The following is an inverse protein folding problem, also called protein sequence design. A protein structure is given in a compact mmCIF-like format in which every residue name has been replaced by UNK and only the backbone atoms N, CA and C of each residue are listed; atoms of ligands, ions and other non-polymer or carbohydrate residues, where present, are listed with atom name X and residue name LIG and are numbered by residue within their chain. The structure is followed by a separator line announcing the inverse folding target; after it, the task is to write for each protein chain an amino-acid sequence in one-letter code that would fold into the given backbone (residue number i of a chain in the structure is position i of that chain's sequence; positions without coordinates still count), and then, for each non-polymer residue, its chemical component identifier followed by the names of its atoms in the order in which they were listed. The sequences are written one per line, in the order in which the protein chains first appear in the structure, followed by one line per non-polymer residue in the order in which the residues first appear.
data_IF_897939450627
#
_entry.id   IF_897939450627
#
_cell.length_a   1.000
_cell.length_b   1.000
_cell.length_c   1.000
_cell.angle_alpha   90.00
_cell.angle_beta   90.00
_cell.angle_gamma   90.00
#
_symmetry.space_group_name_H-M   'P 1'
#
loop_
_entity.id
_entity.type
_entity.pdbx_description
1 polymer ?
#
# COMPACT_ATOMS: atom_id res chain seq x y z
N UNK A 1 -11.36 -25.01 -4.79
CA UNK A 1 -9.57 -25.29 -4.82
C UNK A 1 -10.04 -23.35 -4.94
N UNK A 2 -9.85 -22.75 -3.30
CA UNK A 2 -9.66 -21.59 -3.49
C UNK A 2 -8.37 -20.81 -3.68
N UNK A 3 -8.28 -20.52 -4.87
CA UNK A 3 -7.19 -19.31 -5.46
C UNK A 3 -7.41 -18.13 -4.18
N UNK A 4 -6.60 -18.38 -3.62
CA UNK A 4 -6.69 -16.81 -2.76
C UNK A 4 -5.87 -15.93 -4.09
N UNK A 5 -6.30 -15.38 -4.28
CA UNK A 5 -5.90 -13.77 -5.14
C UNK A 5 -5.17 -12.88 -4.08
N UNK A 6 -3.71 -13.45 -3.45
CA UNK A 6 -2.67 -13.04 -3.10
C UNK A 6 -2.43 -11.52 -3.93
N UNK A 7 -3.16 -10.60 -3.99
CA UNK A 7 -2.63 -9.35 -4.68
C UNK A 7 -1.02 -9.08 -3.95
N UNK A 8 -0.17 -9.48 -5.22
CA UNK A 8 1.22 -9.38 -4.72
C UNK A 8 1.40 -7.70 -3.85
N UNK A 9 1.95 -7.53 -3.22
CA UNK A 9 2.29 -6.38 -2.95
C UNK A 9 3.03 -5.54 -3.81
N UNK A 10 3.72 -6.55 -4.65
CA UNK A 10 5.14 -5.88 -5.72
C UNK A 10 4.34 -5.52 -6.69
N UNK A 11 2.97 -6.03 -7.08
CA UNK A 11 1.69 -5.56 -8.11
C UNK A 11 1.18 -3.79 -7.82
N UNK A 12 1.32 -3.89 -6.74
CA UNK A 12 0.98 -1.82 -6.02
C UNK A 12 2.41 -1.41 -6.55
N UNK A 13 3.28 -2.34 -6.27
CA UNK A 13 4.78 -0.94 -6.01
C UNK A 13 4.92 -0.45 -7.46
N UNK A 14 4.42 -1.36 -8.93
CA UNK A 14 4.65 -0.60 -10.17
C UNK A 14 3.93 0.08 -10.21
N UNK A 15 2.48 0.34 -10.05
CA UNK A 15 1.67 1.57 -10.35
C UNK A 15 1.01 2.32 -9.36
N UNK A 16 1.52 1.87 -7.92
CA UNK A 16 1.04 2.58 -6.95
C UNK A 16 1.87 3.20 -6.52
N UNK A 17 3.04 3.41 -6.42
CA UNK A 17 4.20 4.34 -5.67
C UNK A 17 4.58 5.25 -6.14
N UNK A 18 5.00 6.46 -5.67
CA UNK A 18 5.86 7.50 -5.54
C UNK A 18 6.59 7.74 -5.04
N UNK A 19 7.57 8.15 -5.77
CA UNK A 19 9.09 8.71 -4.83
C UNK A 19 8.82 10.15 -4.32
N UNK A 20 8.61 10.45 -3.52
CA UNK A 20 9.00 11.59 -2.94
C UNK A 20 10.14 12.64 -2.57
N UNK A 21 10.75 13.04 -2.89
CA UNK A 21 11.93 13.23 -2.45
C UNK A 21 11.69 15.04 -1.55
N UNK A 22 12.11 14.62 0.02
CA UNK A 22 11.49 15.44 0.89
C UNK A 22 13.70 15.74 1.77
N UNK A 23 13.73 17.06 1.52
CA UNK A 23 14.78 17.78 1.88
C UNK A 23 16.03 17.05 0.73
N UNK A 24 16.76 15.86 1.07
CA UNK A 24 17.75 15.30 0.58
C UNK A 24 17.56 14.24 0.50
N UNK A 25 16.33 13.16 1.10
CA UNK A 25 15.79 12.14 0.74
C UNK A 25 15.29 11.54 -0.02
N UNK A 26 15.32 10.52 -0.25
CA UNK A 26 13.64 10.50 -1.27
C UNK A 26 13.04 8.86 -0.62
N UNK A 27 11.76 9.51 -0.53
CA UNK A 27 11.04 8.27 0.66
C UNK A 27 9.96 8.30 -0.45
N UNK A 28 9.72 6.93 -0.04
CA UNK A 28 8.67 5.93 -0.75
C UNK A 28 7.20 6.66 0.03
N UNK A 29 6.13 6.80 -1.11
CA UNK A 29 5.16 7.36 -0.80
C UNK A 29 3.88 6.38 -1.65
N UNK A 30 2.57 6.28 -1.28
CA UNK A 30 1.42 6.11 -2.43
C UNK A 30 1.24 6.86 -3.31
N UNK A 31 0.79 6.57 -4.62
CA UNK A 31 0.34 7.93 -5.34
C UNK A 31 -1.24 8.08 -4.74
N UNK A 32 -1.69 9.16 -5.24
CA UNK A 32 -3.21 9.27 -4.75
C UNK A 32 -4.16 8.65 -5.27
N UNK A 33 -3.89 7.76 -6.14
CA UNK A 33 -4.77 6.57 -6.98
C UNK A 33 -4.87 5.40 -5.59
N UNK A 34 -3.34 4.96 -5.41
CA UNK A 34 -3.20 4.06 -4.49
C UNK A 34 -4.19 3.97 -3.31
N UNK A 35 -3.99 5.78 -2.57
CA UNK A 35 -4.45 6.00 -1.33
C UNK A 35 -6.36 6.33 -1.43
N UNK A 36 -6.39 6.83 -2.34
CA UNK A 36 -8.00 6.34 -2.94
C UNK A 36 -8.35 5.28 -2.66
N UNK A 37 -7.69 4.22 -3.34
CA UNK A 37 -8.51 3.11 -3.67
C UNK A 37 -8.01 2.01 -2.12
N UNK A 38 -7.18 2.65 -1.09
CA UNK A 38 -7.04 1.85 0.37
C UNK A 38 -7.91 2.61 1.04
N UNK A 39 -8.60 3.91 0.38
CA UNK A 39 -9.74 4.74 1.31
C UNK A 39 -11.04 3.85 1.03
N UNK A 40 -11.00 3.90 0.08
CA UNK A 40 -12.67 3.44 -0.14
C UNK A 40 -12.63 1.77 -0.08
N UNK A 41 -11.79 0.62 -0.30
CA UNK A 41 -11.51 -0.17 0.73
C UNK A 41 -11.58 -0.09 2.50
N UNK A 42 -11.32 0.36 2.81
CA UNK A 42 -11.62 0.91 4.16
C UNK A 42 -12.83 1.05 4.10
N UNK A 43 -13.14 1.86 3.73
CA UNK A 43 -14.86 2.50 3.89
C UNK A 43 -15.72 1.13 3.59
N UNK A 44 -15.80 0.15 2.72
CA UNK A 44 -16.13 -0.87 2.58
C UNK A 44 -16.37 -2.25 3.65
N UNK A 45 -14.58 -2.06 4.08
CA UNK A 45 -14.49 -2.98 5.03
C UNK A 45 -15.53 -2.60 6.55
N UNK A 46 -15.22 -1.22 6.60
CA UNK A 46 -15.89 -0.95 7.81
C UNK A 46 -18.03 -0.89 7.26
N UNK A 47 -18.15 -0.62 6.53
CA UNK A 47 -19.52 -1.08 5.81
C UNK A 47 -19.59 -2.76 6.34
N UNK A 48 -19.02 -3.48 5.74
CA UNK A 48 -18.80 -4.93 5.87
C UNK A 48 -19.51 -5.30 4.36
N UNK A 49 -18.92 -5.08 3.81
CA UNK A 49 -19.18 -4.64 1.85
C UNK A 49 -18.12 -5.79 1.10
N UNK A 50 -16.71 -5.47 2.27
CA UNK A 50 -15.68 -5.89 1.30
C UNK A 50 -15.88 -7.46 1.02
N UNK A 51 -15.44 -7.56 -0.52
CA UNK A 51 -15.06 -8.97 -1.04
C UNK A 51 -13.84 -9.50 -0.52
N UNK A 52 -14.07 -10.97 -0.66
CA UNK A 52 -12.35 -11.41 -0.33
C UNK A 52 -11.44 -10.97 -1.30
N UNK A 53 -11.69 -10.63 -2.42
CA UNK A 53 -10.68 -9.78 -3.28
C UNK A 53 -10.30 -8.76 -2.54
N UNK A 54 -11.34 -7.61 -2.46
CA UNK A 54 -10.69 -6.82 -2.09
C UNK A 54 -10.29 -6.82 -0.72
N UNK A 55 -10.58 -7.74 0.39
CA UNK A 55 -9.60 -8.10 1.64
C UNK A 55 -8.47 -8.64 1.24
N UNK A 56 -8.28 -9.20 0.37
CA UNK A 56 -6.44 -9.74 -0.53
C UNK A 56 -6.07 -8.42 -0.69
N UNK A 57 -6.69 -7.40 -1.52
CA UNK A 57 -6.38 -6.25 -2.27
C UNK A 57 -6.00 -5.24 -1.21
N UNK A 58 -6.73 -5.05 0.27
CA UNK A 58 -6.35 -4.14 1.22
C UNK A 58 -5.08 -5.01 1.90
N UNK A 59 -5.05 -6.04 1.94
CA UNK A 59 -4.10 -6.84 3.01
C UNK A 59 -3.12 -6.54 2.04
N UNK A 60 -2.64 -7.01 0.46
CA UNK A 60 -1.49 -6.27 -0.07
C UNK A 60 -0.84 -4.97 -0.04
N UNK A 61 -1.98 -3.97 -0.19
CA UNK A 61 -1.64 -2.46 0.10
C UNK A 61 -1.14 -2.37 1.25
N UNK A 62 -1.58 -3.38 2.37
CA UNK A 62 -1.13 -2.62 3.86
C UNK A 62 0.33 -3.68 4.27
N UNK A 63 0.18 -4.46 3.79
CA UNK A 63 2.02 -4.77 3.77
C UNK A 63 2.96 -4.20 3.23
N UNK A 64 2.30 -3.85 1.96
CA UNK A 64 2.98 -2.33 1.30
C UNK A 64 3.70 -1.41 2.16
N UNK A 65 2.37 -0.62 2.50
CA UNK A 65 2.56 0.53 3.55
C UNK A 65 3.40 0.07 4.63
N UNK A 66 3.61 -0.37 5.00
CA UNK A 66 4.60 -1.37 5.98
C UNK A 66 5.93 -1.57 5.79
N UNK A 67 5.97 -2.39 4.51
CA UNK A 67 7.61 -1.75 4.00
C UNK A 67 8.02 -0.58 3.80
N UNK A 68 7.21 0.15 3.25
CA UNK A 68 7.32 1.41 2.94
C UNK A 68 7.48 2.47 4.34
N UNK A 69 6.96 1.92 5.37
CA UNK A 69 7.01 3.02 6.73
C UNK A 69 8.45 2.71 7.45
N UNK A 70 9.00 0.97 7.10
CA UNK A 70 10.14 0.65 7.42
C UNK A 70 11.46 1.25 6.92
N UNK A 71 11.53 1.21 5.30
CA UNK A 71 12.34 2.19 4.55
C UNK A 71 12.20 3.44 4.80
N UNK A 72 11.40 4.24 4.57
CA UNK A 72 11.39 5.38 5.16
C UNK A 72 12.35 5.36 6.63
N UNK A 73 11.51 5.03 7.19
CA UNK A 73 12.62 5.12 8.70
C UNK A 73 13.63 4.97 8.50
N UNK A 74 14.22 3.44 7.74
CA UNK A 74 15.65 3.56 7.84
C UNK A 74 16.66 4.26 7.07
N UNK A 75 15.71 5.08 5.94
CA UNK A 75 16.23 5.97 5.21
C UNK A 75 16.25 7.38 6.04
N UNK A 76 15.34 7.43 7.03
CA UNK A 76 15.54 8.67 7.53
C UNK A 76 16.55 8.92 8.63
N UNK A 77 16.42 7.89 9.48
CA UNK A 77 17.72 7.07 10.63
C UNK A 77 18.99 7.08 10.07
N UNK A 78 18.94 6.61 8.61
CA UNK A 78 20.29 6.85 8.04
C UNK A 78 21.31 8.51 7.37
N UNK A 79 20.63 9.02 7.12
CA UNK A 79 20.41 10.70 6.59
C UNK A 79 20.64 12.25 7.49
#
# INVERSE_FOLDING_TARGET
MITQMMVQPSFWVESGIKLSKVRSIYLFKFTEELQSRLEGLSEKKKAGLLTPEEDAELAGILELDRIFTLLNAKIISES
#
